data_IF_387384884191
#
_entry.id   IF_387384884191
#
_cell.length_a   1.000
_cell.length_b   1.000
_cell.length_c   1.000
_cell.angle_alpha   90.00
_cell.angle_beta   90.00
_cell.angle_gamma   90.00
#
_symmetry.space_group_name_H-M   'P 1'
#
loop_
_entity.id
_entity.type
_entity.pdbx_description
1 polymer ?
#
# COMPACT_ATOMS: atom_id res chain seq x y z
N UNK A 1 -26.24 45.83 35.54
CA UNK A 1 -25.09 45.00 34.92
C UNK A 1 -24.82 43.93 35.39
N UNK A 2 -24.61 42.91 34.24
CA UNK A 2 -25.18 41.56 34.54
C UNK A 2 -23.35 41.10 34.39
N UNK A 3 -22.75 40.78 34.59
CA UNK A 3 -21.23 40.25 33.95
C UNK A 3 -21.40 39.01 33.24
N UNK A 4 -21.47 39.25 31.99
CA UNK A 4 -20.76 38.21 31.05
C UNK A 4 -19.85 37.45 31.09
N UNK A 5 -20.42 36.47 32.04
CA UNK A 5 -19.41 34.67 32.34
C UNK A 5 -19.43 34.14 30.61
N UNK A 6 -18.21 34.43 30.29
CA UNK A 6 -17.27 34.22 29.41
C UNK A 6 -17.01 32.50 29.79
N UNK A 7 -17.70 31.85 28.63
CA UNK A 7 -17.69 30.63 28.12
C UNK A 7 -16.65 30.33 27.83
N UNK A 8 -15.86 29.87 28.71
CA UNK A 8 -13.94 29.48 28.06
C UNK A 8 -14.82 27.86 27.14
N UNK A 9 -14.95 27.94 26.04
CA UNK A 9 -14.80 27.21 25.11
C UNK A 9 -13.52 26.24 25.11
N UNK A 10 -13.50 24.83 25.63
CA UNK A 10 -12.07 24.09 26.10
C UNK A 10 -12.96 22.98 24.70
N UNK A 11 -12.78 24.21 23.54
CA UNK A 11 -12.97 22.94 22.51
C UNK A 11 -11.11 22.69 22.26
N UNK A 12 -11.16 21.38 22.31
CA UNK A 12 -10.30 20.79 22.26
C UNK A 12 -8.94 20.90 21.32
N UNK A 13 -8.58 21.70 21.12
CA UNK A 13 -7.58 22.07 19.94
C UNK A 13 -7.19 20.69 19.53
N UNK A 14 -7.40 21.01 17.37
CA UNK A 14 -7.00 20.33 16.92
C UNK A 14 -5.49 19.74 16.61
N UNK A 15 -5.03 18.17 17.13
CA UNK A 15 -3.52 17.88 17.26
C UNK A 15 -3.22 18.12 15.36
N UNK A 16 -1.79 18.16 15.51
CA UNK A 16 -0.95 18.13 14.98
C UNK A 16 0.08 17.04 14.77
N UNK A 17 -0.13 16.10 14.27
CA UNK A 17 0.60 14.57 14.13
C UNK A 17 1.88 15.09 12.72
N UNK A 18 2.77 15.04 13.40
CA UNK A 18 4.38 14.81 12.41
C UNK A 18 4.40 13.26 12.14
N UNK A 19 5.34 13.50 11.38
CA UNK A 19 6.37 12.07 10.80
C UNK A 19 6.55 11.37 11.68
N UNK A 20 7.33 11.98 13.24
CA UNK A 20 7.76 11.33 14.23
C UNK A 20 6.75 10.58 14.68
N UNK A 21 5.38 11.40 14.86
CA UNK A 21 4.34 10.57 15.57
C UNK A 21 3.76 9.95 15.18
N UNK A 22 3.48 9.88 13.70
CA UNK A 22 3.63 8.66 12.86
C UNK A 22 4.47 6.98 13.56
N UNK A 23 5.59 7.37 13.19
CA UNK A 23 6.41 6.34 13.60
C UNK A 23 6.49 5.74 14.99
N UNK A 24 6.41 6.83 16.00
CA UNK A 24 6.45 6.41 17.29
C UNK A 24 5.15 5.56 17.32
N UNK A 25 3.75 5.96 16.93
CA UNK A 25 2.66 5.14 17.11
C UNK A 25 1.99 4.23 16.23
N UNK A 26 2.79 3.58 15.13
CA UNK A 26 2.45 2.47 14.23
C UNK A 26 3.66 1.53 14.43
N UNK A 27 3.08 0.17 14.93
CA UNK A 27 4.16 -0.77 14.62
C UNK A 27 3.34 -1.84 13.86
N UNK A 28 4.00 -2.70 13.28
CA UNK A 28 3.51 -3.18 12.08
C UNK A 28 2.34 -4.17 12.65
N UNK A 29 2.30 -5.27 13.63
CA UNK A 29 1.57 -6.29 13.67
C UNK A 29 0.37 -5.78 14.44
N UNK A 30 0.08 -4.65 15.51
CA UNK A 30 -0.68 -4.18 15.68
C UNK A 30 -1.60 -2.99 14.29
N UNK A 31 -0.85 -2.63 13.49
CA UNK A 31 -1.45 -1.63 12.40
C UNK A 31 -1.85 -2.73 11.17
N UNK A 32 -1.14 -4.07 11.04
CA UNK A 32 -2.10 -5.01 10.28
C UNK A 32 -3.17 -5.46 10.80
N UNK A 33 -3.54 -5.77 11.92
CA UNK A 33 -4.71 -6.08 12.79
C UNK A 33 -5.77 -5.14 12.34
N UNK A 34 -5.28 -3.81 12.75
CA UNK A 34 -6.76 -2.76 13.02
C UNK A 34 -6.67 -2.27 11.53
N UNK A 35 -5.74 -2.85 10.56
CA UNK A 35 -6.08 -2.34 8.78
C UNK A 35 -7.05 -3.48 9.00
N UNK A 36 -6.67 -4.99 9.07
CA UNK A 36 -7.45 -6.48 8.48
C UNK A 36 -8.80 -5.78 9.93
N UNK A 37 -9.21 -5.30 10.65
CA UNK A 37 -10.76 -4.64 11.28
C UNK A 37 -11.24 -3.62 10.92
N UNK A 38 -10.83 -2.83 9.84
CA UNK A 38 -10.72 -1.51 9.57
C UNK A 38 -11.19 -1.95 7.83
N UNK A 39 -10.73 -3.12 7.05
CA UNK A 39 -11.63 -3.25 6.14
C UNK A 39 -12.66 -4.41 6.34
N UNK A 40 -12.72 -5.19 7.59
CA UNK A 40 -13.91 -5.90 7.96
C UNK A 40 -15.18 -5.48 8.05
N UNK A 41 -14.82 -4.19 8.92
CA UNK A 41 -15.54 -3.31 9.34
C UNK A 41 -16.46 -2.36 8.30
N UNK A 42 -17.74 -1.92 8.40
CA UNK A 42 -18.20 -0.85 8.06
C UNK A 42 -17.85 0.46 7.40
N UNK A 43 -17.58 1.27 6.04
CA UNK A 43 -17.35 2.15 5.68
C UNK A 43 -17.31 2.52 4.33
N UNK A 44 -17.12 4.03 4.22
CA UNK A 44 -17.47 4.52 2.87
C UNK A 44 -16.15 5.14 2.48
N UNK A 45 -16.04 4.62 1.13
CA UNK A 45 -14.80 5.34 0.12
C UNK A 45 -15.21 5.95 -1.11
N UNK A 46 -15.86 7.11 -1.25
CA UNK A 46 -15.76 7.53 -2.30
C UNK A 46 -14.60 8.05 -3.34
N UNK A 47 -15.03 7.60 -4.78
CA UNK A 47 -13.97 7.99 -5.51
C UNK A 47 -13.05 9.25 -5.13
N UNK A 48 -11.55 9.11 -5.28
CA UNK A 48 -10.58 9.82 -5.39
C UNK A 48 -10.88 11.04 -6.54
N UNK A 49 -10.87 12.09 -6.16
CA UNK A 49 -10.84 13.00 -7.33
C UNK A 49 -8.74 13.90 -7.44
N UNK A 50 -8.99 14.11 -8.50
CA UNK A 50 -7.53 14.07 -9.23
C UNK A 50 -7.80 15.27 -10.25
N UNK A 51 -7.32 16.35 -9.82
CA UNK A 51 -7.08 17.75 -10.73
C UNK A 51 -5.62 17.83 -11.01
N UNK A 52 -5.82 18.17 -12.49
CA UNK A 52 -4.26 18.66 -12.95
C UNK A 52 -4.76 20.12 -12.85
N UNK A 53 -3.84 20.75 -12.55
CA UNK A 53 -3.55 22.31 -11.72
C UNK A 53 -3.01 23.08 -13.23
N UNK A 54 -2.84 22.46 -14.53
CA UNK A 54 -2.34 23.26 -15.28
C UNK A 54 -2.82 22.27 -16.23
N UNK A 55 -3.85 21.86 -16.75
CA UNK A 55 -4.05 20.69 -17.82
C UNK A 55 -3.76 21.13 -19.11
N UNK A 56 -3.64 22.85 -19.59
CA UNK A 56 -3.32 23.12 -21.02
C UNK A 56 -2.30 22.68 -21.66
N UNK A 57 -1.35 23.43 -20.22
CA UNK A 57 0.16 22.69 -20.29
C UNK A 57 0.72 21.29 -21.19
N UNK A 58 -0.06 20.37 -20.66
CA UNK A 58 0.50 19.14 -20.89
C UNK A 58 1.36 18.87 -19.47
N UNK A 59 1.39 19.85 -18.46
CA UNK A 59 2.20 19.55 -17.18
C UNK A 59 1.03 18.03 -16.59
N UNK A 60 2.12 17.93 -15.44
CA UNK A 60 1.49 16.97 -14.61
C UNK A 60 1.45 17.02 -13.16
N UNK A 61 1.11 17.98 -12.70
CA UNK A 61 0.79 18.56 -11.37
C UNK A 61 -0.33 18.66 -10.90
N UNK A 62 -0.63 18.27 -9.57
CA UNK A 62 -2.19 17.66 -9.41
C UNK A 62 -1.86 17.82 -8.12
N UNK A 63 -3.53 18.42 -8.03
CA UNK A 63 -3.76 18.66 -6.56
C UNK A 63 -5.04 17.23 -6.42
N UNK A 64 -5.08 16.79 -5.32
CA UNK A 64 -5.66 14.90 -4.98
C UNK A 64 -6.39 15.10 -4.16
N UNK A 65 -8.35 14.72 -3.51
CA UNK A 65 -8.59 14.26 -2.51
C UNK A 65 -8.98 13.03 -2.51
N UNK A 66 -8.84 12.08 -1.21
CA UNK A 66 -9.56 11.00 -1.35
C UNK A 66 -10.18 10.79 0.17
N UNK A 67 -11.49 10.94 0.23
CA UNK A 67 -11.90 11.23 1.47
C UNK A 67 -12.37 10.08 1.49
N UNK A 68 -12.94 9.29 3.12
CA UNK A 68 -12.92 8.03 3.85
C UNK A 68 -14.06 8.39 4.53
N UNK A 69 -14.86 7.91 5.39
CA UNK A 69 -15.48 7.14 6.82
C UNK A 69 -15.85 6.18 6.92
N UNK A 70 -15.81 6.38 8.21
CA UNK A 70 -16.09 4.49 9.02
C UNK A 70 -17.45 5.30 10.18
N UNK A 71 -17.86 4.40 10.86
CA UNK A 71 -19.09 4.93 12.39
C UNK A 71 -17.91 5.86 12.92
N UNK A 72 -16.70 5.42 13.45
CA UNK A 72 -16.15 6.47 14.42
C UNK A 72 -15.70 7.59 14.02
N UNK A 73 -15.11 7.52 12.27
CA UNK A 73 -14.03 9.08 11.69
C UNK A 73 -14.52 9.27 10.30
N UNK A 74 -14.17 10.76 9.99
CA UNK A 74 -14.28 10.98 8.45
C UNK A 74 -13.13 11.65 8.65
N UNK A 75 -11.91 11.16 7.22
CA UNK A 75 -10.58 11.04 7.33
C UNK A 75 -10.60 11.98 5.51
N UNK A 76 -9.99 13.04 5.37
CA UNK A 76 -9.76 13.62 4.30
C UNK A 76 -8.02 13.44 3.66
N UNK A 77 -7.65 12.59 3.28
CA UNK A 77 -6.46 12.54 2.10
C UNK A 77 -6.44 13.80 1.41
N UNK A 78 -5.21 14.93 1.34
CA UNK A 78 -5.21 15.90 0.43
C UNK A 78 -3.53 15.60 -0.28
N UNK A 79 -3.54 15.66 -1.07
CA UNK A 79 -1.59 15.68 -1.47
C UNK A 79 -1.35 16.45 -3.25
N UNK A 80 -0.90 17.06 -3.30
CA UNK A 80 0.08 17.29 -4.43
C UNK A 80 0.85 16.87 -4.72
N UNK A 81 0.93 16.63 -5.98
CA UNK A 81 1.92 15.72 -6.74
C UNK A 81 2.89 16.85 -8.12
N UNK A 82 3.56 17.27 -7.74
CA UNK A 82 4.87 17.50 -8.44
C UNK A 82 6.04 17.25 -9.34
N UNK A 83 5.96 16.35 -9.98
CA UNK A 83 6.95 14.90 -10.75
C UNK A 83 8.15 15.90 -11.17
N UNK A 84 8.08 16.95 -11.37
CA UNK A 84 9.44 17.86 -12.17
C UNK A 84 10.15 18.22 -10.47
N UNK A 85 9.52 18.51 -9.33
CA UNK A 85 10.23 19.16 -8.59
C UNK A 85 11.91 18.24 -7.96
N UNK A 86 12.76 19.20 -7.74
CA UNK A 86 14.07 18.80 -7.54
C UNK A 86 14.24 18.82 -5.86
N UNK A 87 15.17 18.06 -5.52
CA UNK A 87 15.65 18.46 -4.09
C UNK A 87 16.20 20.22 -3.81
N UNK A 88 15.63 20.58 -2.50
CA UNK A 88 15.08 19.69 -1.59
C UNK A 88 13.60 19.96 -1.66
N UNK A 89 13.05 19.88 -2.47
CA UNK A 89 11.32 19.86 -2.63
C UNK A 89 11.14 18.52 -2.72
N UNK A 90 10.09 17.86 -2.55
CA UNK A 90 9.52 16.42 -2.85
C UNK A 90 8.62 16.49 -4.33
N UNK A 91 8.51 15.40 -5.15
CA UNK A 91 7.40 15.31 -6.09
C UNK A 91 5.98 14.94 -5.33
N UNK A 92 5.68 14.87 -4.06
CA UNK A 92 4.27 14.10 -3.40
C UNK A 92 4.67 14.94 -1.95
N UNK A 93 3.50 15.66 -1.37
CA UNK A 93 3.01 16.02 0.13
C UNK A 93 1.93 15.50 -0.20
N UNK A 94 1.89 15.66 1.32
CA UNK A 94 0.31 15.00 1.46
C UNK A 94 -0.09 15.08 3.54
N UNK A 95 -1.36 15.60 3.61
CA UNK A 95 -1.66 15.67 4.85
C UNK A 95 -3.02 14.82 4.92
N UNK A 96 -3.42 14.16 5.82
CA UNK A 96 -4.50 13.79 6.50
C UNK A 96 -5.79 14.91 7.22
N UNK A 97 -6.99 15.15 7.39
CA UNK A 97 -7.51 15.90 8.07
C UNK A 97 -8.55 14.33 8.50
N UNK A 98 -8.53 14.69 9.91
CA UNK A 98 -9.18 13.76 10.85
C UNK A 98 -10.41 14.66 11.50
N UNK A 99 -11.67 14.18 11.51
CA UNK A 99 -12.61 14.37 12.11
C UNK A 99 -14.02 13.70 12.73
N UNK A 100 -14.11 13.95 14.01
CA UNK A 100 -15.01 12.72 14.64
C UNK A 100 -16.49 12.67 13.72
N UNK A 101 -16.45 11.31 13.41
CA UNK A 101 -18.14 10.97 12.84
C UNK A 101 -19.10 11.78 13.57
N UNK A 102 -19.33 12.07 14.83
CA UNK A 102 -20.78 11.84 15.87
C UNK A 102 -21.10 13.38 15.75
N UNK A 103 -20.37 14.16 15.94
CA UNK A 103 -20.32 15.80 16.03
C UNK A 103 -19.47 16.42 14.65
N UNK A 104 -18.75 15.98 13.93
CA UNK A 104 -17.79 16.60 12.96
C UNK A 104 -16.71 17.81 13.19
N UNK A 105 -16.58 17.62 14.36
CA UNK A 105 -14.99 17.57 15.14
C UNK A 105 -14.03 17.93 14.97
N UNK A 106 -13.01 18.80 14.60
CA UNK A 106 -11.78 18.32 13.65
C UNK A 106 -11.02 17.82 14.65
N UNK A 107 -10.17 16.39 14.94
CA UNK A 107 -9.40 16.01 15.76
C UNK A 107 -8.00 16.15 15.66
N UNK A 108 -7.63 15.91 14.07
CA UNK A 108 -6.20 15.78 14.05
C UNK A 108 -5.78 16.21 12.15
N UNK A 109 -4.42 16.73 12.64
CA UNK A 109 -3.99 16.82 11.11
C UNK A 109 -2.86 15.99 10.97
N UNK A 110 -2.77 15.33 10.03
CA UNK A 110 -1.90 13.43 10.20
C UNK A 110 -0.88 14.02 9.19
N UNK A 111 0.63 13.94 9.01
CA UNK A 111 1.44 13.58 7.96
C UNK A 111 0.59 12.36 7.14
N UNK A 112 -0.09 12.67 6.04
CA UNK A 112 -0.18 11.76 5.27
C UNK A 112 0.92 10.93 4.07
N UNK A 113 2.22 11.94 4.16
CA UNK A 113 3.29 11.10 3.39
C UNK A 113 4.02 9.87 4.21
N UNK A 114 3.99 10.32 5.43
CA UNK A 114 4.80 9.42 6.28
C UNK A 114 3.40 8.28 6.64
N UNK A 115 2.13 8.36 6.94
CA UNK A 115 0.49 7.22 6.76
C UNK A 115 1.24 6.49 5.34
N UNK A 116 1.22 6.52 4.42
CA UNK A 116 1.21 6.57 3.48
C UNK A 116 1.98 5.64 2.78
N UNK A 117 3.42 5.39 3.29
CA UNK A 117 4.68 4.24 3.62
C UNK A 117 4.25 3.37 4.39
N UNK A 118 3.67 3.64 5.52
CA UNK A 118 2.96 2.61 6.16
C UNK A 118 1.75 1.53 5.98
N UNK A 119 0.85 2.43 5.66
CA UNK A 119 -0.01 1.63 5.07
C UNK A 119 0.00 1.00 3.81
N UNK A 120 0.61 1.71 2.97
CA UNK A 120 0.95 0.81 1.79
C UNK A 120 1.43 -0.60 2.03
N UNK A 121 2.53 -0.47 2.58
CA UNK A 121 3.48 -2.05 3.10
C UNK A 121 2.17 -2.93 4.08
N UNK A 122 1.83 -2.05 4.67
CA UNK A 122 0.48 -2.74 6.15
C UNK A 122 -0.43 -3.89 4.85
N UNK A 123 -1.39 -3.39 4.04
CA UNK A 123 -2.22 -3.52 3.39
C UNK A 123 -1.54 -4.95 2.56
N UNK A 124 -0.03 -4.60 1.62
CA UNK A 124 0.82 -5.62 1.31
C UNK A 124 0.61 -6.71 1.97
N UNK A 125 1.27 -6.92 3.37
CA UNK A 125 1.49 -7.94 4.02
C UNK A 125 0.38 -7.86 4.50
N UNK A 126 -0.92 -7.54 4.98
CA UNK A 126 -2.09 -7.80 4.62
C UNK A 126 -2.79 -8.61 4.12
N UNK A 127 -2.36 -8.47 3.00
CA UNK A 127 -2.69 -8.95 1.59
C UNK A 127 -2.15 -10.83 1.76
N UNK A 128 -0.91 -10.58 1.98
CA UNK A 128 0.12 -11.59 2.21
C UNK A 128 -0.62 -12.43 3.02
N UNK A 129 -0.84 -11.90 4.40
CA UNK A 129 -1.66 -12.82 5.36
C UNK A 129 -2.89 -13.83 5.47
N UNK A 130 -3.80 -13.45 4.04
CA UNK A 130 -4.46 -14.37 3.90
C UNK A 130 -4.35 -15.31 1.93
N UNK A 131 -2.67 -14.83 1.26
CA UNK A 131 -2.79 -15.71 0.22
C UNK A 131 -1.30 -16.04 -0.21
N UNK A 132 -0.31 -15.67 1.16
CA UNK A 132 0.79 -16.61 0.58
C UNK A 132 0.50 -17.50 1.90
N UNK A 133 1.91 -18.85 1.35
CA UNK A 133 1.85 -19.66 1.87
C UNK A 133 2.20 -19.51 3.52
N UNK A 134 1.38 -20.84 4.19
CA UNK A 134 1.71 -19.91 6.32
C UNK A 134 3.64 -20.03 6.82
N UNK A 135 4.15 -20.63 5.94
CA UNK A 135 5.17 -21.14 5.76
C UNK A 135 6.24 -20.62 4.88
N UNK A 136 6.10 -19.90 4.12
CA UNK A 136 6.78 -19.04 3.28
C UNK A 136 7.80 -17.94 4.08
N UNK A 137 8.89 -18.20 3.41
CA UNK A 137 10.53 -18.03 4.25
C UNK A 137 11.00 -16.82 3.44
N UNK A 138 10.72 -16.90 2.49
CA UNK A 138 11.54 -16.19 1.18
C UNK A 138 10.88 -15.08 0.27
N UNK A 139 11.82 -14.11 0.24
CA UNK A 139 11.27 -12.19 -0.72
C UNK A 139 11.76 -12.23 -1.62
N UNK A 140 11.27 -12.09 -3.08
CA UNK A 140 12.04 -10.75 -3.78
C UNK A 140 11.30 -9.67 -3.81
N UNK A 141 11.92 -8.85 -3.25
CA UNK A 141 11.68 -7.29 -3.56
C UNK A 141 12.11 -6.33 -4.26
N UNK A 142 11.54 -6.12 -5.53
CA UNK A 142 11.34 -5.00 -6.53
C UNK A 142 11.59 -4.12 -6.24
N UNK A 143 12.25 -3.12 -6.11
CA UNK A 143 12.26 -1.50 -5.82
C UNK A 143 13.23 -1.07 -5.03
N UNK A 144 13.36 -0.04 -4.88
CA UNK A 144 15.15 0.55 -3.90
C UNK A 144 14.45 2.26 -3.26
N UNK A 145 13.11 2.27 -3.59
CA UNK A 145 12.48 3.30 -3.16
C UNK A 145 11.86 3.69 -1.46
N UNK A 146 11.65 4.55 -1.35
CA UNK A 146 11.61 4.79 0.12
C UNK A 146 10.49 3.53 0.76
N UNK A 147 9.71 3.14 0.20
CA UNK A 147 8.74 1.87 0.42
C UNK A 147 9.40 0.81 0.73
N UNK A 148 10.65 0.53 -0.18
CA UNK A 148 11.34 -1.05 0.22
C UNK A 148 11.73 -1.36 1.98
N UNK A 149 12.09 -0.44 2.45
CA UNK A 149 12.43 -0.83 3.95
C UNK A 149 10.73 -0.67 4.53
N UNK A 150 9.86 -0.20 4.34
CA UNK A 150 8.23 -0.49 4.99
C UNK A 150 7.55 -1.80 4.73
N UNK A 151 8.08 -2.19 3.19
CA UNK A 151 7.39 -3.47 3.14
C UNK A 151 8.39 -5.05 3.19
N UNK A 152 9.70 -4.86 3.70
CA UNK A 152 10.09 -5.80 4.20
C UNK A 152 10.05 -5.93 5.83
N UNK A 153 9.68 -5.00 6.63
CA UNK A 153 9.37 -4.88 7.84
C UNK A 153 7.89 -5.56 7.82
N UNK A 154 7.11 -4.88 7.24
CA UNK A 154 5.74 -5.79 7.27
C UNK A 154 5.29 -6.99 6.79
N UNK A 155 6.14 -7.49 6.00
CA UNK A 155 6.12 -8.86 5.50
C UNK A 155 6.82 -9.49 6.90
N UNK A 156 7.95 -9.21 7.28
CA UNK A 156 8.55 -10.05 8.44
C UNK A 156 7.72 -10.15 9.48
N UNK A 157 6.76 -9.14 9.67
CA UNK A 157 5.77 -9.30 10.84
C UNK A 157 4.87 -10.33 10.44
N UNK A 158 4.04 -10.78 9.15
CA UNK A 158 3.24 -11.64 8.83
C UNK A 158 3.89 -13.11 8.60
N UNK A 159 4.88 -13.28 8.57
CA UNK A 159 5.72 -14.50 7.82
C UNK A 159 6.82 -14.19 8.64
N UNK A 160 7.27 -15.56 9.00
CA UNK A 160 8.99 -16.06 9.14
C UNK A 160 10.21 -16.07 7.93
N UNK A 161 10.21 -15.23 8.29
CA UNK A 161 11.26 -14.63 6.62
C UNK A 161 12.67 -14.51 6.88
N UNK A 162 13.47 -15.98 6.21
CA UNK A 162 14.89 -16.21 6.28
C UNK A 162 15.82 -15.72 5.32
N UNK A 163 15.48 -15.49 4.16
CA UNK A 163 16.15 -14.74 2.97
C UNK A 163 14.82 -13.58 2.62
N UNK A 164 15.65 -12.55 2.76
CA UNK A 164 15.27 -11.35 1.66
C UNK A 164 15.95 -11.14 0.61
N UNK A 165 15.74 -11.06 -0.59
CA UNK A 165 16.39 -10.58 -2.24
C UNK A 165 16.05 -9.42 -2.65
N UNK A 166 16.46 -8.29 -2.78
CA UNK A 166 16.45 -6.93 -3.26
C UNK A 166 16.72 -6.53 -5.22
N UNK A 167 15.90 -6.93 -5.65
CA UNK A 167 16.46 -5.82 -6.75
C UNK A 167 15.95 -4.68 -6.67
N UNK A 168 16.92 -3.76 -7.96
CA UNK A 168 17.06 -2.32 -8.47
C UNK A 168 17.87 -1.86 -9.57
N UNK A 169 17.26 -1.46 -10.23
CA UNK A 169 18.02 -0.92 -11.74
C UNK A 169 19.63 -0.33 -11.35
N UNK A 170 19.42 0.10 -10.03
CA UNK A 170 20.89 0.70 -9.51
C UNK A 170 21.35 -0.34 -8.39
N UNK A 171 22.26 -0.93 -8.97
CA UNK A 171 22.62 -2.12 -7.64
C UNK A 171 23.26 -1.36 -6.26
N UNK A 172 23.97 -0.14 -6.31
CA UNK A 172 23.90 0.93 -5.28
C UNK A 172 23.09 1.20 -4.45
N UNK A 173 22.04 1.78 -5.21
CA UNK A 173 20.24 1.59 -4.24
C UNK A 173 20.04 0.05 -3.73
N UNK A 174 20.26 -0.57 -4.30
CA UNK A 174 19.31 -2.10 -3.62
C UNK A 174 20.65 -2.84 -2.51
N UNK A 175 21.71 -2.24 -2.56
CA UNK A 175 22.82 -2.42 -1.58
C UNK A 175 22.72 -1.40 -0.63
N UNK A 176 22.35 -0.44 -0.72
CA UNK A 176 22.24 0.44 0.47
C UNK A 176 20.75 0.21 1.12
N UNK A 177 19.63 -0.50 0.16
CA UNK A 177 18.54 -1.24 1.38
C UNK A 177 18.89 -2.25 1.81
N UNK A 178 19.92 -3.46 1.21
CA UNK A 178 20.07 -4.34 2.05
C UNK A 178 20.99 -4.42 3.52
N UNK A 179 21.89 -3.14 3.49
CA UNK A 179 22.87 -2.95 4.36
C UNK A 179 22.27 -2.46 5.69
N UNK A 180 21.33 -1.15 5.40
CA UNK A 180 19.88 -1.08 6.42
C UNK A 180 19.25 -1.69 6.71
N UNK A 181 18.76 -3.04 6.31
CA UNK A 181 17.80 -3.63 7.12
C UNK A 181 18.49 -5.43 7.37
N UNK A 182 19.64 -5.40 6.79
CA UNK A 182 20.46 -6.68 7.55
C UNK A 182 21.05 -6.05 9.16
N UNK A 183 21.58 -5.07 9.18
CA UNK A 183 21.63 -4.69 10.81
C UNK A 183 20.31 -4.77 11.53
N UNK A 184 18.73 -4.41 10.96
CA UNK A 184 17.68 -4.42 11.86
C UNK A 184 16.97 -5.94 12.07
N UNK A 185 17.54 -6.59 11.36
CA UNK A 185 16.93 -8.36 11.06
C UNK A 185 18.11 -9.26 10.92
N UNK A 186 18.90 -9.58 12.33
CA UNK A 186 19.65 -10.20 12.36
C UNK A 186 19.86 -12.07 11.87
N UNK A 187 18.68 -12.22 12.09
CA UNK A 187 17.99 -13.43 11.64
C UNK A 187 17.62 -13.42 10.74
N UNK A 188 17.37 -12.73 9.41
CA UNK A 188 17.01 -12.68 8.36
C UNK A 188 18.31 -12.84 7.08
N UNK A 189 18.41 -13.49 6.19
CA UNK A 189 19.69 -13.03 5.08
C UNK A 189 19.21 -12.16 4.13
N UNK A 190 20.35 -11.22 3.61
CA UNK A 190 19.76 -10.24 2.69
C UNK A 190 20.79 -10.45 1.78
N UNK A 191 19.96 -10.29 0.26
CA UNK A 191 21.06 -10.27 -0.78
C UNK A 191 20.94 -9.38 -2.03
N UNK A 192 21.43 -8.49 -2.68
CA UNK A 192 21.33 -8.15 -4.27
C UNK A 192 21.38 -9.23 -5.25
N UNK A 193 20.13 -9.17 -5.90
CA UNK A 193 20.09 -9.82 -7.14
C UNK A 193 19.97 -9.02 -8.35
N UNK A 194 20.68 -9.83 -9.64
CA UNK A 194 20.68 -9.16 -10.89
C UNK A 194 19.21 -10.09 -11.90
N UNK A 195 19.52 -11.66 -11.44
CA UNK A 195 18.82 -12.40 -12.44
C UNK A 195 17.60 -12.68 -11.40
N UNK A 196 16.58 -12.07 -11.89
CA UNK A 196 15.09 -11.65 -11.84
C UNK A 196 14.62 -13.55 -11.78
N UNK A 197 14.80 -14.17 -12.94
CA UNK A 197 14.18 -15.08 -13.12
C UNK A 197 14.80 -16.72 -12.42
N UNK A 198 16.08 -16.35 -11.69
CA UNK A 198 16.39 -16.98 -10.53
C UNK A 198 15.63 -16.43 -9.45
N UNK A 199 15.52 -15.62 -9.06
CA UNK A 199 15.32 -14.99 -7.88
C UNK A 199 13.66 -15.04 -7.94
N UNK A 200 12.85 -14.99 -8.68
CA UNK A 200 11.66 -15.06 -9.11
C UNK A 200 11.39 -16.79 -8.33
N UNK A 201 11.81 -18.08 -9.18
CA UNK A 201 12.05 -19.26 -9.40
C UNK A 201 12.23 -19.81 -7.34
N UNK A 202 12.62 -18.93 -6.44
CA UNK A 202 13.65 -19.31 -5.22
C UNK A 202 13.13 -18.31 -4.25
N UNK A 203 11.58 -17.51 -4.38
CA UNK A 203 11.13 -16.72 -3.96
C UNK A 203 9.56 -17.63 -3.69
N UNK A 204 9.27 -16.98 -1.93
CA UNK A 204 7.86 -17.65 -1.99
C UNK A 204 6.69 -16.71 -1.77
N UNK A 205 7.68 -15.19 -2.18
CA UNK A 205 6.73 -13.92 -1.85
C UNK A 205 7.77 -12.98 -3.00
N UNK A 206 6.81 -12.53 -4.11
CA UNK A 206 7.53 -11.75 -4.97
C UNK A 206 6.49 -10.29 -5.00
N UNK A 207 7.84 -9.32 -4.54
CA UNK A 207 6.80 -7.99 -3.84
C UNK A 207 7.09 -7.24 -5.10
N UNK A 208 6.69 -6.52 -6.04
CA UNK A 208 6.79 -5.44 -6.73
C UNK A 208 6.84 -3.75 -6.10
N UNK A 209 7.26 -2.94 -6.10
CA UNK A 209 7.07 -1.48 -5.81
C UNK A 209 7.85 -0.78 -6.63
N UNK A 210 7.46 -0.74 -8.11
CA UNK A 210 8.60 0.22 -8.76
C UNK A 210 7.76 0.83 -9.63
N UNK A 211 8.23 2.04 -10.09
CA UNK A 211 7.40 2.68 -11.42
C UNK A 211 8.19 2.56 -12.84
N UNK A 212 8.15 1.15 -13.15
CA UNK A 212 8.95 0.64 -14.32
C UNK A 212 8.25 1.05 -15.60
N UNK A 213 8.71 1.48 -16.45
CA UNK A 213 7.34 1.67 -17.71
C UNK A 213 7.67 -0.21 -18.32
N UNK A 214 8.36 -0.85 -18.28
CA UNK A 214 8.52 -2.25 -18.73
C UNK A 214 7.70 -3.27 -17.68
N UNK A 215 7.64 -4.40 -18.27
CA UNK A 215 7.53 -5.63 -17.39
C UNK A 215 8.73 -6.21 -16.85
N UNK A 216 8.99 -6.46 -14.91
CA UNK A 216 9.84 -6.73 -14.86
C UNK A 216 10.00 -8.47 -14.39
N UNK A 217 8.72 -8.91 -14.42
CA UNK A 217 8.13 -10.01 -13.71
C UNK A 217 7.71 -10.69 -14.95
N UNK A 218 7.86 -12.17 -15.05
CA UNK A 218 7.35 -12.99 -16.16
C UNK A 218 6.82 -14.18 -15.37
N UNK A 219 5.35 -14.52 -15.85
CA UNK A 219 4.56 -15.73 -15.34
C UNK A 219 5.19 -16.73 -15.40
N UNK A 220 5.96 -17.40 -16.78
CA UNK A 220 6.99 -18.67 -16.66
C UNK A 220 7.90 -18.24 -15.24
N UNK A 221 8.40 -17.81 -14.93
CA UNK A 221 9.65 -17.67 -13.49
C UNK A 221 8.88 -18.36 -12.18
N UNK A 222 7.56 -17.89 -12.37
CA UNK A 222 6.64 -18.28 -10.93
C UNK A 222 6.84 -19.61 -10.97
N UNK A 223 7.15 -20.01 -9.40
CA UNK A 223 6.96 -21.58 -9.16
C UNK A 223 5.38 -21.60 -8.95
N UNK A 224 4.42 -23.14 -8.99
CA UNK A 224 3.72 -22.91 -7.75
C UNK A 224 3.70 -22.79 -6.12
N UNK A 225 2.76 -22.47 -5.50
CA UNK A 225 2.77 -21.77 -4.10
C UNK A 225 3.54 -20.27 -4.05
N UNK A 226 4.05 -19.52 -5.24
CA UNK A 226 4.44 -18.44 -4.90
C UNK A 226 3.21 -17.32 -4.81
N UNK A 227 3.11 -16.16 -3.84
CA UNK A 227 2.13 -14.86 -4.44
C UNK A 227 3.05 -13.91 -4.18
N UNK A 228 2.33 -13.76 -5.51
CA UNK A 228 3.27 -12.13 -6.06
C UNK A 228 2.23 -10.46 -5.88
N UNK A 229 2.37 -9.44 -5.32
CA UNK A 229 1.96 -8.33 -4.74
C UNK A 229 2.66 -7.04 -5.86
N UNK A 230 1.80 -6.57 -6.58
CA UNK A 230 2.24 -5.60 -7.13
C UNK A 230 1.60 -4.27 -6.74
N UNK A 231 2.76 -3.20 -6.70
CA UNK A 231 2.53 -2.13 -5.84
C UNK A 231 2.65 -0.95 -6.64
N UNK A 232 3.43 -0.66 -7.33
CA UNK A 232 4.31 -0.09 -8.11
C UNK A 232 3.65 0.98 -9.42
N UNK A 233 2.63 0.18 -10.19
CA UNK A 233 1.73 0.73 -11.29
C UNK A 233 0.56 1.43 -10.72
N UNK A 234 0.32 2.45 -10.94
CA UNK A 234 -1.12 2.52 -11.20
C UNK A 234 -1.36 3.79 -12.33
N UNK A 235 -1.38 2.80 -13.40
CA UNK A 235 -1.32 3.23 -14.89
C UNK A 235 -2.07 2.43 -15.75
N UNK A 236 -3.34 2.68 -16.68
CA UNK A 236 -3.67 1.59 -16.95
C UNK A 236 -3.13 0.93 -18.20
N UNK A 237 -1.83 1.69 -18.69
CA UNK A 237 -1.17 0.70 -19.69
C UNK A 237 0.23 0.14 -18.75
N UNK A 238 0.82 0.63 -17.93
CA UNK A 238 1.74 0.32 -17.67
C UNK A 238 0.93 -1.17 -16.44
N UNK A 239 2.23 -2.09 -16.55
CA UNK A 239 2.24 -2.91 -15.25
C UNK A 239 4.13 -3.75 -14.94
N UNK A 240 3.92 -4.03 -14.02
CA UNK A 240 5.12 -4.49 -13.43
C UNK A 240 5.71 -6.27 -13.67
N UNK A 241 3.74 -6.95 -14.03
CA UNK A 241 4.30 -8.28 -14.24
C UNK A 241 3.56 -8.52 -15.83
N UNK A 242 3.79 -9.54 -17.05
CA UNK A 242 3.23 -9.93 -17.91
C UNK A 242 1.69 -10.27 -17.53
N UNK A 243 1.33 -10.94 -18.97
CA UNK A 243 -0.06 -11.27 -18.86
C UNK A 243 -0.42 -12.53 -18.42
N UNK A 244 1.03 -13.46 -18.58
CA UNK A 244 0.91 -14.44 -18.16
C UNK A 244 1.05 -15.22 -16.77
N UNK A 245 1.50 -14.16 -15.98
CA UNK A 245 1.66 -13.95 -14.30
C UNK A 245 0.24 -13.45 -13.98
N UNK A 246 -0.71 -12.86 -14.68
CA UNK A 246 -1.38 -12.95 -14.37
C UNK A 246 -2.98 -13.82 -14.40
N UNK A 247 -2.85 -14.27 -15.80
CA UNK A 247 -3.72 -15.39 -16.02
C UNK A 247 -3.67 -16.79 -15.29
N UNK A 248 -1.86 -17.21 -14.93
CA UNK A 248 -1.92 -18.89 -13.88
C UNK A 248 -2.22 -18.02 -12.37
N UNK A 249 -2.51 -17.16 -12.18
CA UNK A 249 -2.84 -16.82 -10.55
C UNK A 249 -4.41 -16.58 -10.12
N UNK A 250 -4.59 -16.88 -9.08
CA UNK A 250 -5.48 -15.97 -8.44
C UNK A 250 -5.82 -14.93 -8.01
N UNK A 251 -6.44 -13.94 -8.72
CA UNK A 251 -6.22 -12.30 -8.81
C UNK A 251 -7.25 -11.81 -7.57
N UNK A 252 -6.58 -10.75 -6.64
CA UNK A 252 -6.85 -10.14 -5.97
C UNK A 252 -6.33 -8.70 -5.70
N UNK A 253 -7.81 -8.18 -5.48
CA UNK A 253 -7.15 -6.55 -5.66
C UNK A 253 -7.75 -5.68 -4.20
N UNK A 254 -7.22 -4.78 -3.99
CA UNK A 254 -6.98 -3.71 -3.06
C UNK A 254 -8.74 -3.40 -2.92
N UNK A 255 -9.64 -2.67 -3.81
CA UNK A 255 -10.55 -2.38 -4.22
C UNK A 255 -10.60 -2.57 -6.28
N UNK A 256 -11.67 -3.13 -6.49
CA UNK A 256 -12.38 -3.18 -7.85
C UNK A 256 -12.38 -1.71 -8.45
N UNK A 257 -13.15 -0.80 -7.83
CA UNK A 257 -13.37 0.34 -8.42
C UNK A 257 -12.33 1.18 -8.31
N UNK A 258 -11.04 1.04 -7.80
CA UNK A 258 -9.72 1.88 -8.66
C UNK A 258 -8.93 0.76 -9.12
N UNK A 259 -8.63 -0.42 -9.20
CA UNK A 259 -7.91 -1.58 -10.10
C UNK A 259 -8.26 -1.24 -11.73
N UNK A 260 -10.31 -1.56 -11.82
CA UNK A 260 -10.70 -1.74 -12.79
C UNK A 260 -10.84 -0.19 -13.49
N UNK A 261 -9.74 0.97 -12.58
CA UNK A 261 -10.02 2.49 -13.70
C UNK A 261 -7.81 2.21 -14.27
N UNK A 262 -6.83 1.83 -13.65
CA UNK A 262 -6.16 2.24 -13.15
C UNK A 262 -4.69 1.24 -12.74
N UNK A 263 -5.19 -0.11 -12.67
CA UNK A 263 -4.44 -1.37 -12.47
C UNK A 263 -4.30 -1.86 -14.26
N UNK A 264 -2.82 -1.41 -14.70
CA UNK A 264 -2.19 -1.96 -16.03
C UNK A 264 -2.30 -3.48 -15.88
N UNK A 265 -1.63 -4.14 -14.65
CA UNK A 265 -1.80 -5.51 -14.84
C UNK A 265 -3.36 -6.16 -15.31
N UNK A 266 -4.25 -5.50 -14.77
CA UNK A 266 -5.86 -6.28 -15.05
C UNK A 266 -5.74 -5.55 -16.11
N UNK A 267 -6.01 -4.35 -16.59
CA UNK A 267 -6.59 -3.83 -17.54
C UNK A 267 -6.08 -4.77 -18.81
N UNK A 268 -5.04 -4.47 -19.08
CA UNK A 268 -4.21 -5.02 -20.25
C UNK A 268 -4.74 -6.39 -20.43
N UNK A 269 -4.86 -7.58 -19.73
CA UNK A 269 -5.15 -8.63 -20.34
C UNK A 269 -6.17 -8.75 -20.69
N UNK A 270 -7.22 -7.66 -20.08
CA UNK A 270 -9.14 -7.47 -20.52
C UNK A 270 -8.93 -7.14 -21.56
N UNK A 271 -7.84 -6.57 -22.36
CA UNK A 271 -7.97 -5.21 -23.71
C UNK A 271 -7.54 -6.60 -24.31
N UNK A 272 -6.78 -7.51 -24.07
CA UNK A 272 -5.86 -8.36 -24.97
C UNK A 272 -6.82 -9.55 -24.87
N UNK A 273 -7.94 -9.20 -24.50
CA UNK A 273 -9.23 -10.46 -23.82
C UNK A 273 -9.33 -12.01 -23.64
N UNK A 274 -7.72 -11.99 -22.62
CA UNK A 274 -7.60 -13.46 -22.19
C UNK A 274 -7.44 -13.05 -20.48
N UNK A 275 -8.54 -12.22 -20.13
CA UNK A 275 -8.47 -12.07 -18.76
C UNK A 275 -9.98 -11.06 -18.25
N UNK A 276 -10.72 -11.21 -17.54
CA UNK A 276 -12.18 -10.83 -17.35
C UNK A 276 -11.99 -10.00 -16.05
N UNK A 277 -12.62 -9.02 -15.75
CA UNK A 277 -13.48 -8.73 -14.66
C UNK A 277 -13.74 -9.71 -13.28
N UNK A 278 -14.74 -10.63 -14.08
CA UNK A 278 -15.31 -11.20 -13.32
C UNK A 278 -14.27 -12.83 -12.66
N UNK A 279 -13.08 -12.65 -13.33
CA UNK A 279 -12.10 -13.80 -12.53
C UNK A 279 -11.27 -13.10 -11.59
N UNK A 280 -11.59 -11.43 -11.30
CA UNK A 280 -10.83 -11.21 -10.12
C UNK A 280 -11.97 -12.15 -8.83
N UNK A 281 -11.02 -13.15 -7.81
CA UNK A 281 -11.30 -13.50 -6.89
C UNK A 281 -12.12 -12.84 -6.07
N UNK A 282 -11.26 -11.61 -5.48
CA UNK A 282 -12.24 -10.81 -4.60
C UNK A 282 -11.42 -9.72 -4.13
N UNK A 283 -12.01 -8.58 -3.21
CA UNK A 283 -11.14 -7.43 -2.55
C UNK A 283 -10.76 -7.71 -1.19
N UNK A 284 -9.92 -7.25 -0.94
CA UNK A 284 -8.98 -6.86 0.27
C UNK A 284 -9.90 -7.10 1.79
N UNK A 285 -11.13 -5.90 1.44
CA UNK A 285 -12.31 -6.43 2.39
C UNK A 285 -13.30 -7.17 2.51
N UNK A 286 -13.45 -8.08 1.04
CA UNK A 286 -13.84 -9.14 1.38
C UNK A 286 -13.04 -10.59 1.92
N UNK A 287 -12.10 -10.88 1.47
CA UNK A 287 -10.99 -11.15 2.79
C UNK A 287 -11.52 -11.15 4.09
N UNK A 288 -10.86 -9.79 4.52
CA UNK A 288 -10.99 -9.54 5.71
C UNK A 288 -12.69 -10.14 6.68
N UNK A 289 -13.34 -9.59 5.66
CA UNK A 289 -14.72 -10.50 5.76
C UNK A 289 -14.52 -11.90 6.37
N UNK A 290 -14.04 -12.36 5.50
CA UNK A 290 -14.44 -14.11 5.22
C UNK A 290 -15.61 -13.94 4.48
N UNK A 291 -15.79 -12.88 3.20
CA UNK A 291 -16.78 -13.64 2.34
C UNK A 291 -16.30 -14.29 0.76
N UNK A 292 -14.79 -14.29 1.08
CA UNK A 292 -13.98 -14.57 -0.23
C UNK A 292 -12.78 -15.49 0.14
N UNK A 293 -12.33 -16.83 -0.19
CA UNK A 293 -11.30 -17.73 0.41
C UNK A 293 -10.13 -17.21 0.10
N UNK A 294 -8.88 -17.00 0.53
CA UNK A 294 -7.83 -16.87 0.60
C UNK A 294 -7.31 -17.62 -0.37
N UNK A 295 -6.06 -18.05 0.08
CA UNK A 295 -4.92 -19.43 -0.19
C UNK A 295 -6.12 -20.49 -0.13
N UNK A 296 -6.23 -21.16 -1.35
CA UNK A 296 -6.91 -22.47 -0.91
C UNK A 296 -6.25 -24.21 -1.08
N UNK A 297 -4.95 -23.80 -2.07
CA UNK A 297 -4.00 -25.03 -2.29
C UNK A 297 -2.46 -24.30 -2.32
N UNK A 298 -1.54 -25.70 -2.17
CA UNK A 298 0.00 -25.25 -1.54
C UNK A 298 0.18 -24.95 -2.90
N UNK A 299 -0.35 -25.04 -3.98
CA UNK A 299 0.35 -25.23 -5.22
C UNK A 299 -0.13 -23.74 -6.63
N UNK A 300 -1.11 -23.62 -6.07
CA UNK A 300 -1.82 -21.75 -6.27
C UNK A 300 -0.85 -21.29 -6.40
N UNK A 301 -1.00 -20.14 -7.47
CA UNK A 301 -0.31 -18.78 -7.78
C UNK A 301 -1.22 -17.88 -7.47
N UNK A 302 -0.87 -16.73 -6.14
CA UNK A 302 -1.62 -16.30 -6.11
C UNK A 302 -1.21 -14.29 -6.51
N UNK A 303 -2.01 -13.76 -6.58
CA UNK A 303 -1.86 -12.28 -7.25
C UNK A 303 -2.55 -11.13 -6.21
N UNK A 304 -2.04 -10.21 -5.88
CA UNK A 304 -2.60 -9.07 -4.98
C UNK A 304 -2.24 -7.87 -6.21
N UNK A 305 -3.29 -6.99 -6.62
CA UNK A 305 -3.09 -5.88 -7.19
C UNK A 305 -3.67 -4.66 -6.16
N UNK A 306 -2.63 -3.73 -5.99
CA UNK A 306 -3.18 -2.63 -4.63
C UNK A 306 -2.60 -1.33 -6.07
N UNK A 307 -3.78 -0.04 -6.09
CA UNK A 307 -3.48 1.09 -6.89
C UNK A 307 -3.98 1.92 -5.38
N UNK A 308 -3.74 1.68 -4.25
CA UNK A 308 -4.34 2.40 -3.12
C UNK A 308 -5.38 2.60 -2.68
N UNK A 309 -6.08 2.88 -1.27
CA UNK A 309 -7.37 2.90 -0.90
C UNK A 309 -7.31 4.10 -0.10
N UNK A 310 -8.29 5.41 0.15
CA UNK A 310 -8.29 6.31 1.12
C UNK A 310 -8.21 5.26 2.52
N UNK A 311 -9.18 3.88 2.98
CA UNK A 311 -9.32 3.25 3.73
C UNK A 311 -7.67 3.48 4.83
N UNK A 312 -7.34 2.80 4.38
CA UNK A 312 -5.65 2.70 4.62
C UNK A 312 -5.22 3.57 5.26
N UNK A 313 -5.36 4.91 4.95
CA UNK A 313 -4.75 6.12 4.98
C UNK A 313 -5.83 6.50 6.16
N UNK A 314 -7.19 6.15 6.35
CA UNK A 314 -7.83 6.52 7.42
C UNK A 314 -7.66 5.63 8.23
N UNK A 315 -7.76 4.42 8.66
CA UNK A 315 -6.84 3.55 9.28
C UNK A 315 -5.82 4.21 10.16
N UNK A 316 -4.78 4.66 9.23
CA UNK A 316 -3.20 4.82 9.84
C UNK A 316 -3.15 6.23 10.53
N UNK A 317 -4.10 7.28 9.81
CA UNK A 317 -4.57 8.53 11.02
C UNK A 317 -5.00 8.19 11.50
N UNK A 318 -6.22 7.29 11.95
CA UNK A 318 -6.90 7.10 13.53
C UNK A 318 -5.97 6.27 13.89
N UNK A 319 -5.16 5.55 14.16
CA UNK A 319 -4.39 5.04 14.76
C UNK A 319 -3.34 5.77 15.27
N UNK A 320 -2.59 6.18 14.65
CA UNK A 320 -1.67 7.77 14.73
C UNK A 320 -2.44 8.77 16.00
N UNK A 321 -3.30 9.26 15.50
CA UNK A 321 -4.64 10.08 16.67
C UNK A 321 -4.65 9.33 18.23
N UNK A 322 -5.06 8.00 17.92
CA UNK A 322 -5.08 6.88 18.96
C UNK A 322 -4.17 6.74 19.86
N UNK A 323 -3.16 7.13 19.60
CA UNK A 323 -1.88 6.43 20.31
C UNK A 323 -1.04 8.14 20.99
N UNK A 324 -1.83 9.38 20.26
CA UNK A 324 -1.69 10.58 20.90
C UNK A 324 -2.45 10.84 22.26
N UNK A 325 -3.55 10.24 22.16
CA UNK A 325 -4.37 10.70 22.87
C UNK A 325 -4.08 9.60 24.72
#
# INVERSE_FOLDING_TARGET
MRRAERLEDSAASMKILTDDHVHAALRYPEFIDALQEGFAGDFTMPPRQVMLLDPESGGHEAFAMLPSWNEEVIALKAFTYFPQNQPPHRSLYSKILVFDRAHGEPLALVDGSRVTYWRTAGVSALASRFLSLADASSMLLLGTGNLAPYLIRAHASVRDLKMVRVWGRDAAKAQAVVGQMAGKFPGIGFEVVEDLEKACGESDLVVAATGSPEILIRGAWLRPGTHCDFLGNHHATKRECDTEAVIRSRVYVDTRANCFREAGEILVPIEEGVFSKEQVVGELAELCRGRVLGRTSAEEITLFKSVGCALGDLCGALATYRASC
#
